data_IF_526867102585
#
_entry.id   IF_526867102585
#
_cell.length_a   1.000
_cell.length_b   1.000
_cell.length_c   1.000
_cell.angle_alpha   90.00
_cell.angle_beta   90.00
_cell.angle_gamma   90.00
#
_symmetry.space_group_name_H-M   'P 1'
#
loop_
_entity.id
_entity.type
_entity.pdbx_description
1 polymer ?
#
# COMPACT_ATOMS: atom_id res chain seq x y z
N UNK A 1 -18.69 3.10 8.64
CA UNK A 1 -18.84 3.81 7.76
C UNK A 1 -19.96 2.62 6.43
N UNK A 2 -20.42 3.83 5.62
CA UNK A 2 -21.18 3.17 4.75
C UNK A 2 -20.42 2.52 3.39
N UNK A 3 -20.55 0.84 3.31
CA UNK A 3 -19.49 0.31 2.25
C UNK A 3 -19.46 1.30 0.81
N UNK A 4 -18.75 1.39 0.17
CA UNK A 4 -18.97 2.51 -1.04
C UNK A 4 -19.20 1.49 -2.14
N UNK A 5 -20.13 2.15 -3.03
CA UNK A 5 -20.59 1.52 -4.33
C UNK A 5 -19.71 0.90 -5.24
N UNK A 6 -18.53 1.29 -5.26
CA UNK A 6 -17.64 1.17 -7.14
C UNK A 6 -16.14 0.86 -6.21
N UNK A 7 -15.24 0.10 -6.82
CA UNK A 7 -14.11 0.35 -6.53
C UNK A 7 -13.06 1.11 -6.31
N UNK A 8 -13.38 2.22 -7.02
CA UNK A 8 -12.65 3.54 -7.13
C UNK A 8 -12.76 4.27 -6.01
N UNK A 9 -13.77 4.04 -5.32
CA UNK A 9 -13.27 4.49 -3.91
C UNK A 9 -12.66 3.79 -2.79
N UNK A 10 -12.26 2.55 -3.23
CA UNK A 10 -10.57 1.85 -2.51
C UNK A 10 -9.49 3.22 -2.37
N UNK A 11 -9.54 4.14 -3.35
CA UNK A 11 -8.13 5.03 -3.61
C UNK A 11 -8.72 5.81 -2.06
N UNK A 12 -9.43 5.80 -1.51
CA UNK A 12 -9.65 6.49 -0.05
C UNK A 12 -8.59 5.58 1.20
N UNK A 13 -8.51 4.38 0.69
CA UNK A 13 -7.44 2.96 1.57
C UNK A 13 -5.74 3.86 1.44
N UNK A 14 -5.60 4.53 -0.26
CA UNK A 14 -4.04 4.63 -0.18
C UNK A 14 -3.93 5.72 0.20
N UNK A 15 -4.76 6.75 -0.18
CA UNK A 15 -4.69 7.95 0.69
C UNK A 15 -4.33 7.90 1.93
N UNK A 16 -5.09 7.32 2.87
CA UNK A 16 -4.91 6.64 4.09
C UNK A 16 -3.49 6.16 4.25
N UNK A 17 -3.09 5.08 3.60
CA UNK A 17 -1.54 4.69 3.60
C UNK A 17 -0.67 5.76 3.22
N UNK A 18 -0.87 6.51 2.32
CA UNK A 18 -0.23 7.45 2.20
C UNK A 18 0.77 8.80 3.14
N UNK A 19 -0.84 8.71 3.44
CA UNK A 19 -0.41 9.43 5.32
C UNK A 19 -0.38 8.94 6.34
N UNK A 20 -0.02 7.52 6.51
CA UNK A 20 0.49 7.08 7.17
C UNK A 20 2.04 7.21 6.83
N UNK A 21 3.00 6.86 5.86
CA UNK A 21 3.94 6.78 5.22
C UNK A 21 4.45 8.28 5.65
N UNK A 22 3.71 9.39 4.91
CA UNK A 22 4.30 10.54 5.19
C UNK A 22 4.49 11.21 6.72
N UNK A 23 3.31 10.86 7.89
CA UNK A 23 3.72 10.49 9.42
C UNK A 23 4.88 10.35 9.52
N UNK A 24 5.45 9.12 9.08
CA UNK A 24 6.87 8.42 9.11
C UNK A 24 8.12 9.36 8.99
N UNK A 25 8.57 9.67 7.63
CA UNK A 25 8.86 10.54 6.87
C UNK A 25 8.64 11.58 7.72
N UNK A 26 7.92 12.74 8.24
CA UNK A 26 7.78 13.25 9.61
C UNK A 26 8.66 13.43 10.79
N UNK A 27 8.29 12.24 11.64
CA UNK A 27 8.81 11.56 12.44
C UNK A 27 10.54 11.67 11.98
N UNK A 28 10.83 11.39 10.91
CA UNK A 28 12.68 11.21 10.43
C UNK A 28 12.81 12.69 10.37
N UNK A 29 12.35 13.68 9.86
CA UNK A 29 12.83 14.44 9.60
C UNK A 29 12.75 15.53 11.20
N UNK A 30 11.72 14.89 11.87
CA UNK A 30 12.03 15.31 13.11
C UNK A 30 13.34 14.92 14.54
N UNK A 31 13.91 14.07 13.82
CA UNK A 31 14.57 12.74 14.28
C UNK A 31 13.89 12.44 15.71
N UNK A 32 12.74 11.46 15.35
CA UNK A 32 12.33 11.30 16.41
C UNK A 32 11.89 9.76 15.78
N UNK A 33 12.98 9.10 16.08
CA UNK A 33 13.24 7.73 15.65
C UNK A 33 12.49 6.30 16.13
N UNK A 34 12.00 6.75 17.34
CA UNK A 34 10.53 6.24 17.98
C UNK A 34 9.84 6.11 17.08
N UNK A 35 9.15 6.94 16.99
CA UNK A 35 7.86 7.47 16.60
C UNK A 35 8.08 7.18 14.75
N UNK A 36 9.04 7.40 14.20
CA UNK A 36 9.37 6.66 12.62
C UNK A 36 9.57 5.20 12.58
N UNK A 37 10.00 5.15 13.55
CA UNK A 37 9.96 3.23 13.14
C UNK A 37 8.42 2.75 13.53
N UNK A 38 7.89 3.25 14.68
CA UNK A 38 5.92 2.81 14.98
C UNK A 38 5.40 2.79 13.99
N UNK A 39 5.58 4.07 13.61
CA UNK A 39 4.88 4.61 11.80
C UNK A 39 5.37 3.67 10.55
N UNK A 40 6.15 3.27 10.51
CA UNK A 40 6.56 2.49 9.30
C UNK A 40 6.29 1.06 9.22
N UNK A 41 6.21 1.11 10.75
CA UNK A 41 6.29 -0.87 10.97
C UNK A 41 5.00 -0.63 10.97
N UNK A 42 3.44 0.22 11.12
CA UNK A 42 2.22 0.16 10.98
C UNK A 42 1.77 0.62 9.60
N UNK A 43 2.53 1.41 8.77
CA UNK A 43 2.11 0.92 7.76
C UNK A 43 2.88 0.18 6.86
N UNK A 44 3.50 -0.61 7.17
CA UNK A 44 3.92 -1.94 6.43
C UNK A 44 2.70 -3.03 7.02
N UNK A 45 2.45 -3.11 8.04
CA UNK A 45 1.12 -3.79 8.45
C UNK A 45 0.01 -3.92 7.64
N UNK A 46 -0.20 -2.17 7.38
CA UNK A 46 -1.35 -2.06 6.90
C UNK A 46 -1.59 -2.05 5.28
N UNK A 47 -0.53 -1.70 4.67
CA UNK A 47 -0.33 -1.74 3.24
C UNK A 47 -0.40 -4.20 2.92
N UNK A 48 0.76 -4.44 3.90
CA UNK A 48 0.26 -5.79 3.61
C UNK A 48 -1.07 -6.65 3.29
N UNK A 49 -1.69 -5.77 4.77
CA UNK A 49 -2.97 -6.61 4.67
C UNK A 49 -4.40 -5.85 2.89
N UNK A 50 -3.28 -4.76 2.72
CA UNK A 50 -4.44 -4.39 1.52
C UNK A 50 -4.03 -5.30 0.48
N UNK A 51 -2.95 -5.39 0.05
CA UNK A 51 -2.24 -6.15 -0.94
C UNK A 51 -2.72 -7.50 -0.63
N UNK A 52 -3.18 -7.93 0.12
CA UNK A 52 -3.32 -9.30 1.07
C UNK A 52 -4.51 -9.91 0.50
N UNK A 53 -5.32 -8.60 0.63
CA UNK A 53 -6.86 -8.51 0.37
C UNK A 53 -7.35 -8.23 -1.04
N UNK A 54 -6.48 -7.54 -2.08
CA UNK A 54 -6.38 -7.41 -3.64
C UNK A 54 -5.98 -8.97 -3.80
N UNK A 55 -4.89 -9.53 -3.13
CA UNK A 55 -5.12 -10.68 -4.32
C UNK A 55 -6.12 -12.04 -3.74
N UNK A 56 -6.28 -11.95 -2.70
CA UNK A 56 -7.09 -12.75 -2.48
C UNK A 56 -8.48 -12.91 -2.56
N UNK A 57 -9.59 -11.44 -3.31
CA UNK A 57 -10.37 -10.97 -3.20
C UNK A 57 -10.90 -10.64 -4.49
N UNK A 58 -9.78 -9.61 -5.26
CA UNK A 58 -9.90 -8.70 -6.02
C UNK A 58 -9.58 -9.76 -7.60
N UNK A 59 -8.11 -9.36 -7.46
CA UNK A 59 -7.09 -10.01 -8.53
C UNK A 59 -8.00 -11.24 -9.25
N UNK A 60 -9.08 -12.76 -8.08
CA UNK A 60 -9.57 -13.31 -9.08
C UNK A 60 -10.24 -13.43 -9.76
N UNK A 61 -11.00 -11.84 -9.51
CA UNK A 61 -12.04 -11.92 -10.51
C UNK A 61 -11.83 -11.27 -11.55
N UNK A 62 -10.51 -10.86 -11.69
CA UNK A 62 -10.21 -10.30 -12.81
C UNK A 62 -10.19 -10.78 -13.95
N UNK A 63 -10.08 -11.96 -14.29
CA UNK A 63 -10.01 -12.59 -15.90
C UNK A 63 -11.49 -12.82 -16.08
N UNK A 64 -12.98 -12.54 -15.37
CA UNK A 64 -13.83 -12.21 -16.07
C UNK A 64 -14.35 -11.36 -16.94
N UNK A 65 -13.05 -10.26 -17.24
CA UNK A 65 -12.67 -8.90 -17.61
C UNK A 65 -12.23 -9.32 -19.01
N UNK A 66 -11.44 -10.76 -19.43
CA UNK A 66 -11.23 -10.87 -20.12
C UNK A 66 -9.22 -10.33 -20.48
N UNK A 67 -8.53 -10.31 -21.65
CA UNK A 67 -7.22 -10.05 -21.64
C UNK A 67 -7.26 -8.53 -21.86
N UNK A 68 -6.80 -7.69 -20.70
CA UNK A 68 -6.79 -6.62 -20.76
C UNK A 68 -5.36 -6.17 -20.71
N UNK A 69 -4.45 -5.48 -21.94
CA UNK A 69 -3.20 -4.87 -21.41
C UNK A 69 -2.60 -4.42 -20.71
N UNK A 70 -1.78 -4.93 -19.86
CA UNK A 70 -1.01 -4.02 -19.17
C UNK A 70 -1.98 -4.07 -17.47
N UNK A 71 -2.65 -5.23 -16.95
CA UNK A 71 -3.49 -5.74 -15.86
C UNK A 71 -3.62 -7.17 -15.96
N UNK A 72 -2.32 -7.64 -16.03
CA UNK A 72 -2.33 -9.23 -15.85
C UNK A 72 -2.52 -9.55 -14.26
N UNK A 73 -2.77 -10.41 -13.82
CA UNK A 73 -2.80 -10.70 -12.25
C UNK A 73 -1.36 -11.24 -11.54
N UNK A 74 -0.69 -11.43 -12.90
CA UNK A 74 0.91 -11.44 -12.35
C UNK A 74 1.99 -10.37 -12.14
N UNK A 75 1.04 -8.86 -13.13
CA UNK A 75 1.80 -8.03 -12.36
C UNK A 75 1.74 -7.19 -11.27
N UNK A 76 0.34 -7.39 -11.30
CA UNK A 76 -0.31 -6.94 -9.53
C UNK A 76 0.83 -7.95 -8.67
N UNK A 77 0.78 -8.65 -8.34
CA UNK A 77 1.37 -9.75 -7.60
C UNK A 77 2.65 -9.63 -7.77
N UNK A 78 3.67 -9.56 -8.83
CA UNK A 78 5.28 -8.96 -9.11
C UNK A 78 5.18 -7.43 -8.68
N UNK A 79 4.51 -6.58 -8.56
CA UNK A 79 4.31 -5.55 -8.01
C UNK A 79 4.31 -5.66 -6.50
N UNK A 80 3.77 -6.13 -5.72
CA UNK A 80 2.95 -6.35 -4.56
C UNK A 80 4.53 -7.15 -3.90
N UNK A 81 5.06 -7.80 -4.27
CA UNK A 81 6.46 -8.44 -3.41
C UNK A 81 7.52 -7.53 -3.68
N UNK A 82 7.53 -6.78 -4.78
CA UNK A 82 8.46 -5.91 -5.22
C UNK A 82 8.43 -4.73 -4.34
N UNK A 83 7.36 -4.29 -3.96
CA UNK A 83 6.60 -3.16 -2.73
C UNK A 83 7.46 -4.01 -1.12
N UNK A 84 6.58 -4.75 -0.73
CA UNK A 84 7.01 -6.20 0.19
C UNK A 84 8.55 -5.40 0.52
N UNK A 85 9.27 -6.37 -0.46
CA UNK A 85 10.86 -6.31 -0.80
C UNK A 85 11.23 -4.48 -0.33
N UNK A 86 10.74 -3.80 -0.93
CA UNK A 86 11.99 -2.47 -0.61
C UNK A 86 11.40 -2.17 0.30
N UNK A 87 10.06 -1.88 0.94
CA UNK A 87 9.79 -1.56 2.54
C UNK A 87 10.39 -2.36 3.49
N UNK A 88 10.88 -3.55 3.44
CA UNK A 88 11.43 -4.62 4.12
C UNK A 88 13.12 -3.43 4.32
N UNK A 89 13.67 -3.14 2.84
CA UNK A 89 14.63 -2.56 3.46
C UNK A 89 15.09 -0.84 3.73
N UNK A 90 13.49 -0.71 4.17
CA UNK A 90 13.58 0.83 4.52
C UNK A 90 13.66 0.77 6.03
N UNK A 91 12.50 -0.62 6.65
CA UNK A 91 12.57 -0.62 7.95
C UNK A 91 14.19 -1.23 8.27
N UNK A 92 14.56 -1.90 7.59
CA UNK A 92 16.12 -2.53 8.38
C UNK A 92 17.10 -1.39 8.30
N UNK A 93 17.43 -0.26 7.28
CA UNK A 93 17.59 0.71 7.22
C UNK A 93 17.64 1.71 8.39
N UNK A 94 15.88 1.82 8.65
CA UNK A 94 15.59 3.16 9.59
C UNK A 94 15.94 2.06 10.84
N UNK A 95 15.81 1.03 11.25
CA UNK A 95 16.27 0.41 12.46
C UNK A 95 18.04 0.25 12.57
N UNK A 96 18.65 0.32 11.85
CA UNK A 96 20.11 0.28 11.98
C UNK A 96 20.77 2.15 12.13
N UNK A 97 19.70 2.95 12.15
CA UNK A 97 19.73 4.10 12.52
C UNK A 97 20.23 4.24 14.12
N UNK A 98 21.36 5.12 14.03
CA UNK A 98 22.01 5.13 15.14
C UNK A 98 22.16 6.54 15.90
N UNK A 99 20.89 7.22 16.96
CA UNK A 99 20.84 8.43 16.91
C UNK A 99 22.46 9.15 17.81
N UNK A 100 23.38 8.58 18.23
CA UNK A 100 24.28 8.55 18.78
C UNK A 100 25.52 9.31 17.63
N UNK A 101 24.99 8.51 16.92
CA UNK A 101 26.43 8.50 15.48
C UNK A 101 26.54 9.85 15.07
N UNK A 102 28.23 10.25 14.66
CA UNK A 102 28.36 11.35 14.18
C UNK A 102 27.65 11.74 12.67
N UNK A 103 27.02 10.59 12.47
CA UNK A 103 26.70 11.29 11.05
C UNK A 103 25.47 11.00 10.85
N UNK A 104 24.33 10.76 11.65
CA UNK A 104 23.23 10.49 12.08
C UNK A 104 22.22 10.99 10.93
N UNK A 105 22.49 12.11 10.96
CA UNK A 105 21.08 13.02 9.59
C UNK A 105 21.67 12.54 8.40
N UNK A 106 22.91 12.55 8.26
CA UNK A 106 23.46 12.03 6.95
C UNK A 106 22.77 10.53 6.59
N UNK A 107 22.67 9.69 7.92
CA UNK A 107 21.99 8.71 7.62
C UNK A 107 20.38 8.83 7.37
N UNK A 108 19.69 9.76 7.65
CA UNK A 108 18.53 10.18 7.52
C UNK A 108 18.10 10.10 6.36
N UNK A 109 18.98 10.78 5.75
CA UNK A 109 18.96 11.43 4.36
C UNK A 109 19.08 10.65 3.05
N UNK A 110 19.93 9.38 3.53
CA UNK A 110 20.13 8.18 3.01
C UNK A 110 19.12 7.08 3.20
N UNK A 111 18.28 7.02 4.12
CA UNK A 111 16.95 6.47 4.07
C UNK A 111 15.97 7.51 3.19
N UNK A 112 15.66 8.26 3.27
CA UNK A 112 14.69 9.26 2.54
C UNK A 112 14.89 8.74 0.85
N UNK A 113 15.75 8.94 0.42
CA UNK A 113 16.73 8.52 -1.13
C UNK A 113 16.82 7.05 -1.11
N UNK A 114 16.61 6.32 -0.81
CA UNK A 114 15.87 4.91 -0.27
C UNK A 114 14.11 4.46 -0.33
N UNK A 115 13.55 5.47 0.29
CA UNK A 115 12.28 5.61 0.29
C UNK A 115 11.50 5.78 -0.90
N UNK A 116 12.52 6.69 -2.03
CA UNK A 116 11.76 7.62 -2.89
C UNK A 116 11.66 6.99 -3.66
N UNK A 117 12.42 5.45 -3.83
CA UNK A 117 12.03 4.50 -4.91
C UNK A 117 11.21 3.45 -4.48
N UNK A 118 10.81 3.60 -3.67
CA UNK A 118 9.68 2.42 -2.74
C UNK A 118 8.28 3.59 -3.15
N UNK A 119 8.22 5.10 -3.16
CA UNK A 119 7.24 5.63 -3.43
C UNK A 119 6.50 5.63 -4.50
N UNK A 120 7.90 5.65 -5.82
CA UNK A 120 7.45 5.26 -6.93
C UNK A 120 6.77 4.89 -7.19
N UNK A 121 6.98 3.51 -7.21
CA UNK A 121 6.25 2.07 -7.32
C UNK A 121 5.39 2.02 -6.87
N UNK A 122 5.02 2.42 -5.24
CA UNK A 122 3.78 2.69 -5.00
C UNK A 122 2.76 3.32 -5.59
N UNK A 123 3.18 4.86 -6.22
CA UNK A 123 2.24 5.26 -6.60
C UNK A 123 1.83 4.95 -8.27
N UNK A 124 2.73 3.99 -8.93
CA UNK A 124 2.80 3.44 -10.53
C UNK A 124 1.63 2.50 -9.94
N UNK A 125 1.48 1.85 -9.06
CA UNK A 125 0.56 0.59 -8.57
C UNK A 125 -0.51 1.05 -8.14
N UNK A 126 -0.57 2.08 -7.36
CA UNK A 126 -2.13 2.75 -7.35
C UNK A 126 -2.89 3.28 -8.31
N UNK A 127 -1.99 4.04 -9.38
CA UNK A 127 -2.19 4.38 -10.85
C UNK A 127 -2.79 3.63 -11.82
N UNK A 128 -2.21 1.90 -11.71
CA UNK A 128 -2.02 0.92 -12.42
C UNK A 128 -3.81 0.56 -12.26
N UNK A 129 -4.36 0.25 -10.44
CA UNK A 129 -5.56 0.05 -9.91
C UNK A 129 -6.76 0.63 -10.81
N UNK A 130 -6.40 2.17 -10.36
CA UNK A 130 -7.33 3.58 -10.45
C UNK A 130 -7.70 3.35 -12.27
N UNK A 131 -6.47 3.07 -12.70
CA UNK A 131 -6.70 2.67 -14.31
C UNK A 131 -7.46 1.81 -15.05
N UNK A 132 -7.25 0.32 -14.39
CA UNK A 132 -7.20 -0.82 -15.05
C UNK A 132 -8.03 -1.94 -14.17
N UNK A 133 -7.52 -2.12 -13.17
CA UNK A 133 -8.37 -3.11 -11.93
C UNK A 133 -9.62 -2.69 -11.88
N UNK A 134 -9.59 -1.57 -10.83
CA UNK A 134 -11.04 -1.13 -10.65
C UNK A 134 -12.02 -0.81 -11.78
N UNK A 135 -12.02 -0.19 -12.69
CA UNK A 135 -12.88 -0.19 -13.50
C UNK A 135 -12.96 -1.54 -14.23
N UNK A 136 -12.01 -2.47 -14.43
CA UNK A 136 -11.91 -3.61 -14.64
C UNK A 136 -13.37 -4.68 -14.54
N UNK A 137 -13.25 -4.84 -12.67
CA UNK A 137 -13.81 -5.50 -12.07
C UNK A 137 -15.53 -4.97 -12.07
N UNK A 138 -15.60 -3.48 -12.16
CA UNK A 138 -16.43 -2.73 -11.90
C UNK A 138 -17.36 -3.19 -13.27
N UNK A 139 -16.89 -3.27 -14.63
CA UNK A 139 -17.60 -4.03 -15.79
C UNK A 139 -17.77 -4.92 -15.81
N UNK A 140 -17.79 -6.08 -14.70
CA UNK A 140 -18.06 -7.08 -14.72
C UNK A 140 -18.76 -7.84 -13.73
N UNK A 141 -18.61 -7.00 -12.71
CA UNK A 141 -19.38 -7.59 -11.15
C UNK A 141 -20.83 -6.57 -11.72
N UNK A 142 -21.63 -7.70 -10.93
CA UNK A 142 -23.28 -6.89 -10.87
C UNK A 142 -23.37 -6.04 -9.40
N UNK A 143 -24.07 -5.55 -9.04
CA UNK A 143 -24.26 -4.49 -8.02
C UNK A 143 -23.91 -5.34 -6.78
N UNK A 144 -25.15 -6.37 -6.95
CA UNK A 144 -24.66 -7.01 -5.69
C UNK A 144 -23.53 -7.79 -5.23
N UNK A 145 -22.81 -8.49 -6.30
CA UNK A 145 -21.31 -9.38 -6.19
C UNK A 145 -20.43 -7.82 -5.61
N UNK A 146 -20.50 -6.88 -6.20
CA UNK A 146 -19.61 -5.98 -5.90
C UNK A 146 -19.44 -5.54 -4.56
N UNK A 147 -21.11 -5.07 -3.82
CA UNK A 147 -21.13 -5.22 -2.75
C UNK A 147 -20.68 -5.82 -1.67
N UNK A 148 -20.87 -7.36 -2.10
CA UNK A 148 -20.29 -8.06 -1.06
C UNK A 148 -18.88 -8.23 -1.05
N UNK A 149 -18.07 -7.84 -2.49
CA UNK A 149 -16.46 -7.84 -2.33
C UNK A 149 -15.90 -6.91 -1.79
N UNK A 150 -16.42 -5.65 -1.86
CA UNK A 150 -16.01 -4.45 -1.23
C UNK A 150 -16.50 -4.34 0.46
N UNK A 151 -17.19 -5.14 0.85
CA UNK A 151 -17.66 -5.12 2.13
C UNK A 151 -16.24 -6.10 2.59
N UNK A 152 -16.34 -7.23 2.40
CA UNK A 152 -15.20 -8.06 2.69
C UNK A 152 -14.07 -7.59 2.35
N UNK A 153 -13.80 -6.83 1.63
CA UNK A 153 -12.21 -6.26 1.76
C UNK A 153 -11.91 -5.54 2.40
N UNK A 154 -12.88 -4.51 2.52
CA UNK A 154 -13.04 -3.33 3.57
C UNK A 154 -12.74 -3.99 5.10
N UNK A 155 -13.48 -4.75 5.67
CA UNK A 155 -13.50 -5.75 6.62
C UNK A 155 -11.77 -6.68 6.81
N UNK A 156 -10.97 -6.90 6.09
CA UNK A 156 -9.87 -7.14 5.81
C UNK A 156 -8.42 -6.13 6.11
N UNK A 157 -8.86 -5.24 5.14
CA UNK A 157 -8.15 -4.21 5.79
C UNK A 157 -8.40 -2.67 6.89
N UNK A 158 -9.48 -2.60 7.23
CA UNK A 158 -9.87 -2.16 8.71
C UNK A 158 -8.55 -2.65 9.51
N UNK A 159 -7.94 -1.92 10.27
CA UNK A 159 -7.09 -2.10 11.45
C UNK A 159 -7.96 -2.67 12.55
N UNK A 160 -7.55 -3.70 13.52
CA UNK A 160 -8.44 -4.25 14.72
C UNK A 160 -8.70 -3.02 15.31
N UNK A 161 -9.91 -3.00 15.90
CA UNK A 161 -10.12 -1.99 16.98
C UNK A 161 -8.94 -1.84 18.13
N UNK A 162 -8.33 -0.93 18.43
CA UNK A 162 -7.65 -1.02 19.72
C UNK A 162 -8.48 -1.84 21.37
#
# INVERSE_FOLDING_TARGET
MSVPSDFVSLGALHRELEELFLLHQEALMGMDLPVARERLSRYRKELTRHLEAEEALLLPELPRAGRIRGAAPELFTGEHQRMLELLAKCQDAVDALEPSAPDYRRAVLRVFDMESTFKHLEHHHSLREETYLFPALDSVLDATERQVLLAAFLARTEPPSR
#
